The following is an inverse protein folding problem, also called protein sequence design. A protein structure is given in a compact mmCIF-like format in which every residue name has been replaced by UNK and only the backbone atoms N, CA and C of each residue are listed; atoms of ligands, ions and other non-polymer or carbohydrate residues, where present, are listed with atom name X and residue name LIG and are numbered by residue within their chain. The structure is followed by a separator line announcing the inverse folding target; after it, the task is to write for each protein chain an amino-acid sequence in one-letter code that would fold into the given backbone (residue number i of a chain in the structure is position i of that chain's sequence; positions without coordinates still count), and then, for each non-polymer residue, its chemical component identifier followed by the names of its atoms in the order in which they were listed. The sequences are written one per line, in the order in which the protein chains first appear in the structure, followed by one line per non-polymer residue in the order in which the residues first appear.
data_IF_461771789435
#
_entry.id   IF_461771789435
#
_cell.length_a   1.000
_cell.length_b   1.000
_cell.length_c   1.000
_cell.angle_alpha   90.00
_cell.angle_beta   90.00
_cell.angle_gamma   90.00
#
_symmetry.space_group_name_H-M   'P 1'
#
loop_
_entity.id
_entity.type
_entity.pdbx_description
1 polymer ?
#
# COMPACT_ATOMS: atom_id res chain seq x y z
N UNK A 1 -2.44 -19.25 -18.30
CA UNK A 1 -2.62 -17.89 -17.64
C UNK A 1 -3.52 -17.25 -17.43
N UNK A 2 -3.10 -16.41 -16.24
CA UNK A 2 -4.64 -15.83 -15.57
C UNK A 2 -4.00 -14.04 -14.69
N UNK A 3 -5.14 -13.37 -15.16
CA UNK A 3 -4.17 -12.43 -15.29
C UNK A 3 -5.46 -11.03 -15.37
N UNK A 4 -5.11 -9.79 -15.01
CA UNK A 4 -6.03 -8.73 -15.52
C UNK A 4 -5.50 -7.83 -16.43
N UNK A 5 -6.57 -7.72 -17.89
CA UNK A 5 -5.92 -7.00 -19.09
C UNK A 5 -5.80 -5.66 -18.96
N UNK A 6 -6.91 -5.33 -18.07
CA UNK A 6 -7.48 -4.01 -17.37
C UNK A 6 -6.27 -3.26 -16.60
N UNK A 7 -5.96 -3.87 -16.07
CA UNK A 7 -4.27 -3.45 -14.91
C UNK A 7 -3.47 -2.81 -15.81
N UNK A 8 -2.56 -2.24 -14.88
CA UNK A 8 -1.38 -1.28 -15.20
C UNK A 8 -0.28 -1.92 -15.80
N UNK A 9 -0.02 -2.42 -16.92
CA UNK A 9 1.20 -3.40 -17.61
C UNK A 9 2.49 -2.85 -16.90
N UNK A 10 3.36 -4.12 -17.03
CA UNK A 10 4.89 -3.81 -17.09
C UNK A 10 5.02 -2.77 -18.03
N UNK A 11 6.15 -1.85 -17.52
CA UNK A 11 6.72 -0.50 -18.71
C UNK A 11 7.56 -1.19 -19.34
N UNK A 12 8.07 -2.32 -19.17
CA UNK A 12 9.28 -3.02 -20.15
C UNK A 12 8.83 -3.88 -21.53
N UNK A 13 7.93 -4.84 -21.18
CA UNK A 13 7.52 -5.73 -21.68
C UNK A 13 6.07 -5.99 -21.69
N UNK A 14 5.09 -5.44 -21.98
CA UNK A 14 3.63 -4.73 -22.12
C UNK A 14 2.31 -5.61 -23.15
N UNK A 15 1.47 -5.80 -22.65
CA UNK A 15 0.58 -6.38 -23.91
C UNK A 15 0.29 -7.69 -23.99
N UNK A 16 1.39 -8.74 -24.05
CA UNK A 16 1.38 -10.21 -24.68
C UNK A 16 -0.10 -11.01 -23.93
N UNK A 17 -0.67 -10.38 -22.28
CA UNK A 17 -1.53 -10.97 -21.85
C UNK A 17 -2.98 -10.54 -22.62
N UNK A 18 -2.98 -9.24 -22.81
CA UNK A 18 -3.95 -8.27 -23.50
C UNK A 18 -4.08 -8.78 -24.93
N UNK A 19 -3.23 -9.21 -25.65
CA UNK A 19 -3.24 -9.69 -26.83
C UNK A 19 -3.79 -10.62 -27.08
N UNK A 20 -3.32 -11.81 -26.27
CA UNK A 20 -4.02 -13.19 -26.23
C UNK A 20 -5.26 -13.10 -25.71
N UNK A 21 -6.07 -12.25 -24.88
CA UNK A 21 -7.06 -11.97 -24.52
C UNK A 21 -8.14 -11.70 -25.47
N UNK A 22 -7.66 -10.64 -26.42
CA UNK A 22 -8.56 -9.91 -27.60
C UNK A 22 -8.41 -10.90 -28.57
N UNK A 23 -7.50 -11.58 -28.71
CA UNK A 23 -6.92 -12.88 -30.00
C UNK A 23 -7.88 -13.92 -29.51
N UNK A 24 -9.02 -14.05 -29.00
CA UNK A 24 -9.44 -15.20 -28.59
C UNK A 24 -11.24 -14.91 -27.69
N UNK A 25 -11.66 -15.32 -28.49
CA UNK A 25 -13.55 -14.94 -28.66
C UNK A 25 -14.04 -16.00 -27.59
N UNK A 26 -12.89 -16.80 -27.05
CA UNK A 26 -13.58 -17.62 -25.93
C UNK A 26 -13.16 -17.42 -24.49
N UNK A 27 -12.27 -16.92 -24.43
CA UNK A 27 -11.23 -16.28 -23.16
C UNK A 27 -12.18 -16.31 -21.59
N UNK A 28 -11.97 -17.41 -21.15
CA UNK A 28 -12.80 -17.07 -19.70
C UNK A 28 -12.70 -16.14 -19.05
N UNK A 29 -13.60 -15.21 -18.47
CA UNK A 29 -13.86 -14.06 -17.47
C UNK A 29 -14.57 -14.50 -16.51
N UNK A 30 -13.62 -14.05 -15.29
CA UNK A 30 -14.55 -13.58 -13.96
C UNK A 30 -15.49 -12.29 -13.99
N UNK A 31 -16.66 -11.82 -14.08
CA UNK A 31 -17.73 -11.11 -14.00
C UNK A 31 -18.05 -10.48 -13.16
N UNK A 32 -18.12 -10.99 -12.45
CA UNK A 32 -18.41 -11.16 -10.75
C UNK A 32 -17.86 -10.27 -9.97
N UNK A 33 -17.98 -8.94 -9.19
CA UNK A 33 -17.22 -7.93 -8.72
C UNK A 33 -17.81 -8.27 -7.40
N UNK A 34 -16.67 -9.11 -6.37
CA UNK A 34 -17.19 -9.20 -4.86
C UNK A 34 -16.61 -8.26 -3.74
N UNK A 35 -16.32 -7.33 -4.30
CA UNK A 35 -14.81 -5.72 -3.14
C UNK A 35 -15.90 -5.21 -2.85
N UNK A 36 -16.97 -4.78 -3.41
CA UNK A 36 -17.62 -3.68 -2.94
C UNK A 36 -19.25 -4.40 -2.01
N UNK A 37 -19.85 -3.71 -1.41
CA UNK A 37 -20.66 -4.03 -0.69
C UNK A 37 -21.93 -3.58 -1.34
N UNK A 38 -21.67 -2.32 -2.23
CA UNK A 38 -23.00 -1.45 -2.43
C UNK A 38 -22.83 -2.19 -4.02
N UNK A 39 -24.13 -2.25 -4.96
CA UNK A 39 -23.93 -3.23 -6.16
C UNK A 39 -23.70 -1.77 -7.08
N UNK A 40 -24.06 -0.53 -6.57
CA UNK A 40 -23.74 0.72 -7.56
C UNK A 40 -22.56 0.83 -7.61
N UNK A 41 -21.67 0.87 -6.54
CA UNK A 41 -19.58 0.59 -6.45
C UNK A 41 -19.36 -1.10 -7.89
N UNK A 42 -20.04 -1.86 -7.48
CA UNK A 42 -19.73 -2.46 -8.65
C UNK A 42 -19.88 -2.63 -9.90
N UNK A 43 -21.09 -1.79 -10.20
CA UNK A 43 -21.26 -1.15 -11.59
C UNK A 43 -20.64 -0.31 -12.12
N UNK A 44 -20.51 0.75 -11.08
CA UNK A 44 -18.97 1.91 -11.50
C UNK A 44 -17.62 1.54 -11.85
N UNK A 45 -17.26 0.87 -10.70
CA UNK A 45 -15.87 0.01 -10.81
C UNK A 45 -15.91 -0.52 -12.27
N UNK A 46 -16.88 -1.50 -12.78
CA UNK A 46 -17.04 -2.14 -14.35
C UNK A 46 -16.78 -1.34 -15.24
N UNK A 47 -17.25 0.31 -14.97
CA UNK A 47 -17.18 1.14 -15.83
C UNK A 47 -16.05 2.02 -15.81
N UNK A 48 -15.17 2.41 -14.70
CA UNK A 48 -13.73 2.42 -14.95
C UNK A 48 -12.98 1.75 -15.48
N UNK A 49 -13.07 0.34 -14.97
CA UNK A 49 -12.29 -0.67 -15.58
C UNK A 49 -12.28 -0.41 -17.29
N UNK A 50 -13.41 0.10 -18.00
CA UNK A 50 -14.19 0.22 -19.32
C UNK A 50 -13.44 1.51 -20.10
N UNK A 51 -13.03 2.38 -19.11
CA UNK A 51 -13.20 3.92 -18.99
C UNK A 51 -13.94 4.59 -19.46
N UNK A 52 -15.13 4.34 -18.86
CA UNK A 52 -16.83 4.96 -19.25
C UNK A 52 -16.55 5.68 -18.03
N UNK A 53 -16.62 7.55 -18.48
CA UNK A 53 -16.58 8.52 -17.47
C UNK A 53 -17.71 8.94 -16.74
N UNK A 54 -18.99 7.88 -17.20
CA UNK A 54 -20.14 7.80 -16.70
C UNK A 54 -19.83 7.72 -14.77
N UNK A 55 -19.13 6.91 -14.49
CA UNK A 55 -18.66 6.33 -14.00
C UNK A 55 -18.36 7.54 -12.53
N UNK A 56 -17.81 8.34 -13.22
CA UNK A 56 -17.21 9.48 -12.42
C UNK A 56 -18.47 10.27 -11.60
N UNK A 57 -19.81 10.47 -12.37
CA UNK A 57 -20.74 11.31 -12.09
C UNK A 57 -21.38 9.92 -11.02
N UNK A 58 -21.44 9.07 -11.00
CA UNK A 58 -21.95 7.83 -10.19
C UNK A 58 -21.25 8.26 -8.77
N UNK A 59 -19.87 8.18 -8.98
CA UNK A 59 -19.17 8.21 -7.47
C UNK A 59 -19.10 9.64 -6.67
N UNK A 60 -19.30 10.88 -7.44
CA UNK A 60 -19.58 12.09 -7.13
C UNK A 60 -21.17 12.36 -6.64
N UNK A 61 -22.51 11.81 -6.95
CA UNK A 61 -23.37 11.45 -6.42
C UNK A 61 -23.57 10.62 -5.30
N UNK A 62 -22.65 9.92 -5.25
CA UNK A 62 -22.01 9.29 -3.86
C UNK A 62 -21.23 9.86 -2.48
N UNK A 63 -21.12 11.23 -2.99
CA UNK A 63 -20.08 11.62 -2.02
C UNK A 63 -18.77 10.83 -2.26
N UNK A 64 -18.00 10.70 -3.05
CA UNK A 64 -16.75 9.97 -2.99
C UNK A 64 -15.85 10.48 -3.69
N UNK A 65 -15.85 11.64 -4.37
CA UNK A 65 -15.15 12.82 -5.05
C UNK A 65 -15.28 13.76 -4.34
N UNK A 66 -14.01 14.81 -4.04
CA UNK A 66 -13.83 15.55 -3.11
C UNK A 66 -13.22 16.30 -4.00
N UNK A 67 -13.22 17.83 -4.40
CA UNK A 67 -12.48 18.26 -5.20
C UNK A 67 -12.12 19.65 -4.63
N UNK A 68 -10.94 20.67 -4.69
CA UNK A 68 -10.40 21.66 -3.81
C UNK A 68 -8.88 21.83 -4.88
N UNK A 69 -8.49 23.07 -4.09
CA UNK A 69 -7.30 22.73 -4.13
C UNK A 69 -6.03 21.96 -3.80
N UNK A 70 -4.87 21.57 -4.31
CA UNK A 70 -3.80 20.50 -3.70
C UNK A 70 -3.92 20.45 -2.24
N UNK A 71 -3.17 20.99 -1.44
CA UNK A 71 -3.34 21.22 -0.25
C UNK A 71 -4.30 21.30 0.67
N UNK A 72 -5.37 21.65 0.36
CA UNK A 72 -6.74 21.11 0.84
C UNK A 72 -7.13 20.06 0.64
N UNK A 73 -6.90 19.31 -0.33
CA UNK A 73 -7.34 18.00 -0.51
C UNK A 73 -6.49 16.92 -0.43
N UNK A 74 -4.88 17.38 0.21
CA UNK A 74 -3.89 16.56 0.53
C UNK A 74 -4.30 16.54 2.03
N UNK A 75 -4.57 17.87 2.89
CA UNK A 75 -5.32 17.80 3.94
C UNK A 75 -6.69 16.87 4.54
N UNK A 76 -7.49 17.03 3.45
CA UNK A 76 -8.80 16.49 3.65
C UNK A 76 -8.69 15.00 3.70
N UNK A 77 -7.85 14.11 2.80
CA UNK A 77 -7.19 12.83 2.75
C UNK A 77 -6.85 12.39 3.25
N UNK A 78 -5.28 12.58 4.21
CA UNK A 78 -4.91 13.08 5.57
C UNK A 78 -5.26 12.40 6.84
N UNK A 79 -6.72 13.43 7.18
CA UNK A 79 -7.74 13.70 8.03
C UNK A 79 -8.60 13.07 8.13
N UNK A 80 -8.79 12.13 7.21
CA UNK A 80 -9.98 11.02 6.68
C UNK A 80 -9.43 9.98 7.11
N UNK A 81 -8.04 9.73 6.24
CA UNK A 81 -7.22 8.22 6.75
C UNK A 81 -7.03 7.92 8.41
N UNK A 82 -6.56 9.51 8.72
CA UNK A 82 -5.83 9.62 10.23
C UNK A 82 -7.31 8.89 11.16
N UNK A 83 -8.28 9.33 10.98
CA UNK A 83 -9.78 9.13 11.58
C UNK A 83 -9.87 7.79 11.15
N UNK A 84 -9.58 7.13 10.32
CA UNK A 84 -9.76 5.77 9.66
C UNK A 84 -8.91 4.37 10.74
N UNK A 85 -7.96 4.94 11.22
CA UNK A 85 -7.14 4.48 11.25
C UNK A 85 -7.17 4.44 12.97
N UNK A 86 -7.59 5.87 13.22
CA UNK A 86 -7.78 5.49 14.80
C UNK A 86 -9.26 4.95 15.43
N UNK A 87 -9.92 4.64 14.10
CA UNK A 87 -10.85 3.63 14.53
C UNK A 87 -11.03 2.42 14.31
N UNK A 88 -9.30 2.10 14.20
CA UNK A 88 -8.61 0.63 13.90
C UNK A 88 -9.39 -0.19 12.84
N UNK A 89 -9.60 0.51 11.53
CA UNK A 89 -10.09 0.49 9.91
C UNK A 89 -8.66 0.16 9.07
N UNK A 90 -8.79 -0.56 8.49
CA UNK A 90 -7.50 -1.56 7.28
C UNK A 90 -7.42 -0.81 6.56
N UNK A 91 -7.30 0.63 6.58
CA UNK A 91 -6.73 2.11 5.24
C UNK A 91 -5.39 1.97 5.00
N UNK A 92 -5.69 2.57 3.70
CA UNK A 92 -4.41 2.78 2.66
C UNK A 92 -5.04 4.07 1.76
N UNK A 93 -3.79 4.79 2.32
CA UNK A 93 -3.90 6.48 1.78
C UNK A 93 -3.20 6.24 0.50
N UNK A 94 -3.11 6.78 -0.85
CA UNK A 94 -2.67 6.29 -1.97
C UNK A 94 -2.81 7.94 -2.79
N UNK A 95 -1.37 8.57 -2.86
CA UNK A 95 -0.98 9.57 -3.51
C UNK A 95 -0.55 9.22 -5.17
N UNK A 96 -0.49 10.18 -5.81
CA UNK A 96 -0.21 10.41 -7.40
C UNK A 96 1.27 10.45 -7.70
N UNK A 97 1.43 10.95 -6.49
CA UNK A 97 3.38 10.72 -7.26
C UNK A 97 4.00 10.63 -5.64
N UNK A 98 5.50 10.29 -6.09
CA UNK A 98 6.63 9.46 -4.59
C UNK A 98 6.95 10.75 -3.79
N UNK A 99 6.35 12.42 -4.36
CA UNK A 99 6.73 12.96 -3.46
C UNK A 99 5.93 13.78 -2.11
N UNK A 100 4.57 13.50 -3.01
CA UNK A 100 3.18 13.41 -2.09
C UNK A 100 3.42 12.42 -1.23
N UNK A 101 3.65 11.02 -1.64
CA UNK A 101 3.48 9.91 -0.82
C UNK A 101 4.63 10.36 0.28
N UNK A 102 5.67 10.57 0.37
CA UNK A 102 7.12 11.28 1.22
C UNK A 102 6.60 12.11 2.17
N UNK A 103 5.56 13.46 1.33
CA UNK A 103 5.53 14.01 2.81
C UNK A 103 4.42 13.69 3.46
N UNK A 104 3.03 12.87 3.04
CA UNK A 104 2.35 12.35 3.61
C UNK A 104 2.97 11.26 4.85
N UNK A 105 3.70 10.60 4.43
CA UNK A 105 4.33 9.57 5.02
C UNK A 105 5.18 9.97 6.06
N UNK A 106 6.17 11.48 6.20
CA UNK A 106 6.47 12.20 6.97
C UNK A 106 5.68 12.72 8.27
N UNK A 107 4.39 13.29 7.59
CA UNK A 107 3.36 13.95 8.10
C UNK A 107 2.80 12.74 9.07
N UNK A 108 2.64 11.78 8.50
CA UNK A 108 1.63 10.20 9.46
C UNK A 108 2.96 10.07 10.83
N UNK A 109 4.50 9.95 10.10
CA UNK A 109 4.57 9.55 11.28
C UNK A 109 5.55 10.63 12.29
N UNK A 110 5.53 12.10 12.32
CA UNK A 110 5.21 13.05 12.98
C UNK A 110 4.33 12.68 14.34
N UNK A 111 2.95 13.18 13.48
CA UNK A 111 2.27 12.46 14.56
C UNK A 111 1.72 11.27 15.24
N UNK A 112 2.63 9.85 14.62
CA UNK A 112 2.86 8.69 15.73
C UNK A 112 3.86 9.19 16.80
N UNK A 113 4.91 9.81 16.40
CA UNK A 113 6.16 10.18 17.04
C UNK A 113 5.67 10.84 18.77
N UNK A 114 4.65 12.03 18.14
CA UNK A 114 4.09 12.71 19.06
C UNK A 114 2.78 12.21 20.24
N UNK A 115 2.30 11.34 19.83
CA UNK A 115 1.28 10.46 20.26
C UNK A 115 1.75 9.00 21.13
N UNK A 116 2.91 8.81 20.96
CA UNK A 116 4.08 7.91 21.24
C UNK A 116 3.74 6.40 20.63
N UNK A 117 3.35 6.06 19.71
CA UNK A 117 3.22 5.29 19.17
C UNK A 117 4.92 4.61 18.64
N UNK A 118 5.39 5.93 17.79
CA UNK A 118 6.64 5.48 17.80
C UNK A 118 7.34 5.94 18.48
N UNK A 119 8.57 5.20 18.73
CA UNK A 119 10.16 5.68 19.69
C UNK A 119 10.94 6.00 18.62
N UNK A 120 11.15 7.52 18.50
CA UNK A 120 12.26 8.19 17.45
C UNK A 120 13.88 8.37 18.33
N UNK A 121 13.76 7.57 19.96
CA UNK A 121 15.08 7.94 20.30
C UNK A 121 16.25 6.91 19.75
N UNK A 122 15.43 5.94 18.91
CA UNK A 122 16.84 4.91 18.37
C UNK A 122 16.16 4.60 16.93
N UNK A 123 16.58 5.40 15.85
CA UNK A 123 15.97 4.41 14.59
C UNK A 123 17.14 4.27 13.75
N UNK A 124 16.97 3.48 12.65
CA UNK A 124 17.87 3.48 11.59
C UNK A 124 17.02 4.33 10.23
N UNK A 125 18.38 4.38 9.26
CA UNK A 125 18.03 4.50 8.25
C UNK A 125 17.68 3.80 6.81
N UNK A 126 16.45 3.92 6.33
CA UNK A 126 16.05 2.86 5.03
C UNK A 126 16.08 3.32 3.55
N UNK A 127 15.90 2.47 2.99
CA UNK A 127 16.36 2.81 1.71
C UNK A 127 15.52 4.48 1.42
N UNK A 128 15.96 4.96 0.27
CA UNK A 128 14.94 6.14 -0.18
C UNK A 128 14.90 7.45 1.49
N UNK A 129 15.85 7.46 1.94
CA UNK A 129 16.02 8.62 2.69
C UNK A 129 14.45 9.00 4.04
N UNK A 130 14.75 7.64 4.06
CA UNK A 130 13.50 7.30 5.01
C UNK A 130 14.06 6.84 6.18
N UNK A 131 13.17 7.14 7.97
CA UNK A 131 13.74 6.43 8.84
C UNK A 131 12.96 5.56 9.65
N UNK A 132 13.02 4.51 10.50
CA UNK A 132 12.02 3.72 11.46
C UNK A 132 13.18 3.26 12.65
N UNK A 133 12.01 3.61 13.65
CA UNK A 133 12.63 3.37 14.63
C UNK A 133 11.42 2.28 15.17
N UNK A 134 11.19 1.78 16.76
CA UNK A 134 10.19 1.10 17.33
C UNK A 134 8.89 1.50 16.91
N UNK A 135 7.98 0.67 16.65
CA UNK A 135 6.35 1.25 16.50
C UNK A 135 6.23 1.51 15.33
N UNK A 136 7.25 1.92 14.23
CA UNK A 136 7.00 2.51 12.83
C UNK A 136 6.55 0.70 12.11
N UNK A 137 5.41 1.33 10.75
CA UNK A 137 5.30 0.11 10.22
C UNK A 137 6.16 0.25 8.88
N UNK A 138 6.49 -0.47 8.47
CA UNK A 138 7.61 -0.99 7.37
C UNK A 138 6.89 -1.77 6.10
N UNK A 139 7.66 -1.34 4.83
CA UNK A 139 7.07 -2.67 3.94
C UNK A 139 8.45 -3.11 3.18
N UNK A 140 8.65 -4.23 3.55
CA UNK A 140 9.73 -4.68 2.47
C UNK A 140 9.40 -5.12 0.89
N UNK A 141 10.85 -4.60 0.07
CA UNK A 141 10.54 -4.47 -1.48
C UNK A 141 11.44 -5.58 -1.92
N UNK A 142 11.87 -6.39 -1.44
CA UNK A 142 12.36 -7.52 -2.17
C UNK A 142 12.04 -9.34 -1.50
N UNK A 143 12.47 -10.36 -2.49
CA UNK A 143 11.63 -11.23 -1.73
C UNK A 143 13.36 -11.77 -1.40
N UNK A 144 13.49 -12.38 0.08
CA UNK A 144 14.65 -12.98 0.17
C UNK A 144 14.22 -14.33 1.25
N UNK A 145 14.20 -15.58 0.48
CA UNK A 145 13.87 -16.95 0.75
C UNK A 145 14.61 -17.95 2.26
N UNK A 146 15.77 -16.57 2.34
CA UNK A 146 17.10 -16.84 3.49
C UNK A 146 16.60 -16.17 4.77
N UNK A 147 15.50 -15.60 4.78
CA UNK A 147 15.18 -14.76 5.52
C UNK A 147 13.95 -15.53 6.21
N UNK A 148 14.19 -15.78 7.06
CA UNK A 148 12.80 -16.86 7.53
C UNK A 148 11.75 -16.03 8.38
N UNK A 149 10.29 -15.99 8.08
CA UNK A 149 9.53 -15.49 8.68
C UNK A 149 8.01 -16.39 8.81
N UNK A 150 8.01 -16.99 9.86
CA UNK A 150 6.91 -18.07 10.95
C UNK A 150 7.24 -19.39 9.94
N UNK A 151 6.18 -19.46 9.28
CA UNK A 151 5.95 -20.55 8.36
C UNK A 151 6.49 -20.44 6.90
N UNK A 152 6.73 -19.04 6.78
CA UNK A 152 7.36 -18.44 5.18
C UNK A 152 8.77 -18.09 5.67
N UNK A 153 8.67 -17.08 4.62
CA UNK A 153 9.77 -16.14 4.20
C UNK A 153 9.34 -14.88 4.02
N UNK A 154 10.78 -13.60 4.25
CA UNK A 154 10.63 -12.35 3.82
C UNK A 154 10.01 -11.92 2.47
N UNK A 155 8.98 -11.37 1.93
CA UNK A 155 7.85 -11.33 0.41
C UNK A 155 8.36 -9.72 0.19
N UNK A 156 8.80 -9.52 -0.81
CA UNK A 156 7.97 -8.19 -1.50
C UNK A 156 6.36 -8.04 -1.13
N UNK A 157 6.34 -6.51 -0.76
CA UNK A 157 5.14 -6.35 -0.36
C UNK A 157 4.54 -6.50 1.48
N UNK A 158 5.62 -7.67 2.08
CA UNK A 158 5.16 -7.60 3.54
C UNK A 158 5.34 -6.16 4.32
N UNK A 159 4.26 -6.35 5.33
CA UNK A 159 3.90 -5.52 6.12
C UNK A 159 4.55 -5.93 7.80
N UNK A 160 5.73 -4.80 7.87
CA UNK A 160 5.92 -5.45 9.63
C UNK A 160 5.96 -3.95 10.49
N UNK A 161 5.72 -4.49 11.77
CA UNK A 161 5.96 -3.37 12.63
C UNK A 161 7.00 -3.74 13.41
N UNK A 162 8.14 -2.88 13.40
CA UNK A 162 9.69 -2.74 14.25
C UNK A 162 9.35 -2.38 15.80
N UNK A 163 9.79 -3.80 15.64
CA UNK A 163 9.63 -3.81 17.77
C UNK A 163 10.60 -3.46 18.41
N UNK A 164 12.01 -3.12 17.79
CA UNK A 164 13.80 -2.99 18.28
C UNK A 164 14.09 -2.76 16.94
N UNK A 165 15.09 -1.47 17.51
CA UNK A 165 16.05 -1.22 16.80
C UNK A 165 17.59 -1.82 17.21
N UNK A 166 18.07 -2.30 16.73
CA UNK A 166 19.44 -3.43 17.17
C UNK A 166 20.60 -2.55 17.11
N UNK A 167 21.77 -2.67 18.23
CA UNK A 167 23.17 -1.86 18.28
C UNK A 167 23.57 -1.71 16.88
N UNK A 168 23.93 -3.55 15.90
CA UNK A 168 23.97 -3.42 14.78
C UNK A 168 23.40 -2.96 13.48
N UNK A 169 22.47 -2.35 13.58
CA UNK A 169 21.24 -1.84 12.74
C UNK A 169 20.21 -2.59 11.94
N UNK A 170 20.38 -3.55 12.37
CA UNK A 170 19.30 -4.43 12.39
C UNK A 170 17.94 -4.44 13.07
N UNK A 171 17.11 -5.20 12.32
CA UNK A 171 15.68 -4.65 12.98
C UNK A 171 15.04 -5.94 13.11
N UNK A 172 14.53 -5.86 14.56
CA UNK A 172 13.31 -6.71 15.33
C UNK A 172 12.06 -6.44 14.74
N UNK A 173 11.41 -7.64 13.85
CA UNK A 173 10.54 -6.98 13.18
C UNK A 173 8.74 -7.87 13.54
N UNK A 174 7.87 -7.46 13.58
CA UNK A 174 6.66 -8.57 13.45
C UNK A 174 5.99 -8.34 12.32
N UNK A 175 5.61 -9.31 11.36
CA UNK A 175 4.86 -9.20 10.25
C UNK A 175 3.42 -8.58 10.90
N UNK A 176 2.42 -8.32 10.24
CA UNK A 176 1.26 -7.46 10.41
C UNK A 176 0.43 -9.31 10.60
N UNK A 177 -0.52 -9.29 11.17
CA UNK A 177 -1.48 -10.38 11.43
C UNK A 177 -0.67 -11.60 12.01
N UNK A 178 0.59 -11.50 12.62
CA UNK A 178 1.70 -12.57 13.14
C UNK A 178 2.05 -12.70 14.20
N UNK A 179 2.20 -13.63 15.07
CA UNK A 179 2.65 -13.20 16.39
C UNK A 179 3.83 -13.65 16.55
N UNK A 180 4.72 -14.24 16.12
CA UNK A 180 6.06 -14.23 15.71
C UNK A 180 6.77 -13.34 15.13
N UNK A 181 8.22 -13.01 15.72
CA UNK A 181 9.15 -12.07 15.09
C UNK A 181 10.49 -12.53 14.37
N UNK A 182 10.58 -11.80 13.49
CA UNK A 182 11.92 -11.75 12.64
C UNK A 182 12.78 -10.62 12.49
N UNK A 183 14.36 -11.06 12.24
CA UNK A 183 15.53 -9.98 12.13
C UNK A 183 15.38 -9.67 11.05
N UNK A 184 15.31 -8.13 10.46
CA UNK A 184 15.79 -7.81 9.36
C UNK A 184 17.36 -7.19 9.46
N UNK A 185 18.08 -8.25 8.62
CA UNK A 185 19.99 -7.93 8.76
C UNK A 185 19.67 -6.66 8.14
N UNK A 186 20.75 -5.63 8.86
CA UNK A 186 21.24 -4.44 8.64
C UNK A 186 21.31 -3.90 7.02
N UNK A 187 22.01 -4.69 6.15
CA UNK A 187 22.01 -4.73 4.41
C UNK A 187 21.21 -5.02 3.89
N UNK A 188 19.88 -5.74 4.26
CA UNK A 188 18.52 -5.54 3.77
C UNK A 188 17.89 -4.24 4.07
N UNK A 189 18.24 -4.12 5.24
CA UNK A 189 16.91 -2.65 5.53
C UNK A 189 17.81 -1.66 4.90
N UNK A 190 18.86 -1.23 4.52
CA UNK A 190 19.15 -0.27 3.93
C UNK A 190 19.30 -0.12 2.55
N UNK A 191 18.86 -1.19 1.92
CA UNK A 191 18.89 -1.67 0.49
C UNK A 191 17.99 -1.76 0.04
N UNK A 192 16.81 -2.25 0.69
CA UNK A 192 15.59 -2.49 0.68
C UNK A 192 14.37 -2.40 1.38
#
# INVERSE_FOLDING_TARGET
LVGDWAQLQSVTASGAFSLLVHDRDDAPELVDVHRFINEWEKTASLDLRHGRTEAIDTYAEHDRIAGGDTEAMIDAAYTAWRADMLAGLAVVLIADSNESVHALNQRARADLILDGTVNALREVALHGDTRAGAGDVIITRKNDRRLGAGRGWVRNGDRWTVIEVRDDGSLTVRRQGSRGTTILPATYVSEH
#
